data_IF_054601043515
#
_entry.id   IF_054601043515
#
_cell.length_a   1.000
_cell.length_b   1.000
_cell.length_c   1.000
_cell.angle_alpha   90.00
_cell.angle_beta   90.00
_cell.angle_gamma   90.00
#
_symmetry.space_group_name_H-M   'P 1'
#
loop_
_entity.id
_entity.type
_entity.pdbx_description
1 polymer ?
#
# COMPACT_ATOMS: atom_id res chain seq x y z
N UNK A 1 16.76 46.68 -34.75
CA UNK A 1 17.95 46.37 -35.52
C UNK A 1 18.05 45.26 -33.84
N UNK A 2 18.29 44.21 -34.67
CA UNK A 2 19.42 43.70 -34.89
C UNK A 2 20.26 43.05 -33.93
N UNK A 3 20.28 41.65 -33.67
CA UNK A 3 20.56 40.57 -33.85
C UNK A 3 21.39 39.60 -33.13
N UNK A 4 21.33 37.89 -33.32
CA UNK A 4 22.02 36.87 -33.07
C UNK A 4 21.29 36.30 -31.85
N UNK A 5 21.52 34.95 -32.04
CA UNK A 5 21.22 33.84 -31.44
C UNK A 5 23.17 33.12 -31.44
N UNK A 6 23.26 32.20 -31.03
CA UNK A 6 24.39 31.18 -31.44
C UNK A 6 23.99 29.99 -30.74
N UNK A 7 23.58 29.14 -31.80
CA UNK A 7 23.93 27.03 -32.20
C UNK A 7 24.25 26.69 -30.78
N UNK A 8 23.46 25.73 -31.12
CA UNK A 8 23.69 24.12 -30.45
C UNK A 8 24.59 23.24 -30.72
N UNK A 9 25.43 22.65 -29.57
CA UNK A 9 26.19 22.16 -29.87
C UNK A 9 25.77 21.04 -29.14
N UNK A 10 25.30 19.49 -29.76
CA UNK A 10 24.82 18.33 -29.54
C UNK A 10 25.87 17.60 -28.84
N UNK A 11 25.53 16.93 -27.24
CA UNK A 11 26.52 15.97 -26.98
C UNK A 11 25.52 14.65 -26.91
N UNK A 12 25.70 13.82 -28.19
CA UNK A 12 24.62 12.52 -28.09
C UNK A 12 26.07 11.02 -26.43
N UNK A 13 25.23 11.24 -25.70
CA UNK A 13 25.35 10.13 -24.87
C UNK A 13 24.82 9.07 -24.73
N UNK A 14 24.90 7.97 -25.26
CA UNK A 14 24.79 6.64 -25.80
C UNK A 14 24.47 6.38 -24.26
N UNK A 15 23.72 5.65 -23.84
CA UNK A 15 22.68 4.75 -22.84
C UNK A 15 22.95 3.44 -22.93
N UNK A 16 23.91 2.73 -22.29
CA UNK A 16 24.52 1.15 -22.27
C UNK A 16 22.93 1.16 -21.35
N UNK A 17 21.97 -0.26 -21.75
CA UNK A 17 20.74 -0.19 -21.18
C UNK A 17 21.78 -1.64 -19.90
N UNK A 18 21.21 -1.49 -18.59
CA UNK A 18 21.32 -2.06 -17.69
C UNK A 18 20.29 -2.91 -17.16
N UNK A 19 20.35 -4.05 -17.46
CA UNK A 19 19.30 -5.18 -17.40
C UNK A 19 18.91 -5.27 -15.60
N UNK A 20 18.14 -4.98 -15.17
CA UNK A 20 17.32 -4.82 -13.99
C UNK A 20 17.00 -7.04 -13.42
N UNK A 21 17.79 -7.38 -12.84
CA UNK A 21 17.24 -8.66 -13.22
C UNK A 21 16.01 -8.72 -11.77
N UNK A 22 15.18 -9.10 -12.06
CA UNK A 22 13.95 -9.59 -11.37
C UNK A 22 14.04 -10.64 -10.77
N UNK A 23 14.03 -10.75 -9.25
CA UNK A 23 14.20 -12.00 -8.46
C UNK A 23 12.78 -12.07 -8.27
N UNK A 24 12.13 -13.23 -9.36
CA UNK A 24 10.54 -13.27 -9.06
C UNK A 24 10.53 -14.24 -7.92
N UNK A 25 9.99 -14.64 -6.96
CA UNK A 25 9.46 -15.12 -5.81
C UNK A 25 8.66 -15.91 -6.39
N UNK A 26 8.51 -17.01 -7.27
CA UNK A 26 7.69 -17.83 -7.43
C UNK A 26 6.87 -18.67 -5.68
N UNK A 27 5.43 -17.96 -5.68
CA UNK A 27 5.02 -18.50 -4.77
C UNK A 27 3.61 -19.69 -5.51
N UNK A 28 4.09 -20.74 -5.08
CA UNK A 28 3.24 -22.01 -5.01
C UNK A 28 1.69 -21.82 -4.77
N UNK A 29 0.98 -22.14 -6.13
CA UNK A 29 -0.16 -21.86 -6.25
C UNK A 29 -1.06 -23.16 -5.37
N UNK A 30 -1.61 -22.90 -4.01
CA UNK A 30 -2.68 -23.93 -3.58
C UNK A 30 -3.86 -24.14 -4.22
N UNK A 31 -4.20 -25.19 -4.70
CA UNK A 31 -5.70 -25.36 -5.45
C UNK A 31 -6.81 -24.46 -5.05
N UNK A 32 -6.82 -24.71 -3.49
CA UNK A 32 -7.77 -23.83 -2.65
C UNK A 32 -8.14 -22.24 -3.15
N UNK A 33 -7.17 -21.56 -3.75
CA UNK A 33 -7.16 -20.25 -3.68
C UNK A 33 -7.65 -20.19 -5.24
N UNK A 34 -7.56 -20.61 -6.47
CA UNK A 34 -8.33 -20.39 -7.55
C UNK A 34 -10.22 -20.63 -7.61
N UNK A 35 -10.14 -21.34 -6.91
CA UNK A 35 -11.68 -21.41 -6.94
C UNK A 35 -12.59 -20.57 -6.39
N UNK A 36 -11.93 -19.69 -5.06
CA UNK A 36 -12.64 -18.40 -4.66
C UNK A 36 -12.37 -17.42 -5.41
N UNK A 37 -11.12 -16.94 -6.09
CA UNK A 37 -10.62 -15.98 -7.06
C UNK A 37 -11.92 -16.20 -8.09
N UNK A 38 -11.98 -17.01 -8.63
CA UNK A 38 -13.58 -16.89 -9.75
C UNK A 38 -14.59 -16.65 -9.59
N UNK A 39 -15.06 -16.58 -7.85
CA UNK A 39 -16.31 -15.89 -7.66
C UNK A 39 -16.42 -14.40 -7.37
N UNK A 40 -15.00 -13.89 -7.59
CA UNK A 40 -15.09 -12.48 -7.18
C UNK A 40 -14.89 -11.55 -8.73
N UNK A 41 -14.29 -12.31 -9.77
CA UNK A 41 -14.69 -11.52 -11.44
C UNK A 41 -15.28 -11.79 -11.82
N UNK A 42 -16.69 -11.57 -11.37
CA UNK A 42 -18.06 -11.52 -12.18
C UNK A 42 -18.74 -10.07 -11.78
N UNK A 43 -18.54 -9.66 -10.08
CA UNK A 43 -19.01 -8.87 -9.85
C UNK A 43 -19.08 -7.07 -10.57
N UNK A 44 -19.35 -6.96 -11.45
CA UNK A 44 -19.52 -5.22 -12.13
C UNK A 44 -20.38 -4.39 -10.83
N UNK A 45 -19.75 -3.66 -11.07
CA UNK A 45 -20.22 -2.49 -9.66
C UNK A 45 -21.76 -2.15 -10.34
N UNK A 46 -22.36 -1.96 -11.26
CA UNK A 46 -23.27 -1.35 -11.67
C UNK A 46 -24.28 -2.88 -12.04
N UNK A 47 -24.26 -3.79 -11.12
CA UNK A 47 -25.36 -4.57 -10.89
C UNK A 47 -26.21 -5.07 -9.61
N UNK A 48 -25.58 -3.89 -8.62
CA UNK A 48 -26.20 -3.52 -7.54
C UNK A 48 -27.49 -3.72 -7.50
N UNK A 49 -28.23 -3.41 -8.29
CA UNK A 49 -29.64 -3.31 -8.36
C UNK A 49 -30.82 -4.33 -7.88
N UNK A 50 -29.99 -5.70 -8.39
CA UNK A 50 -30.23 -7.19 -8.26
C UNK A 50 -30.62 -8.18 -7.27
N UNK A 51 -29.82 -7.43 -6.19
CA UNK A 51 -29.20 -8.65 -4.77
C UNK A 51 -30.60 -7.53 -3.99
N UNK A 52 -31.12 -6.94 -4.25
CA UNK A 52 -32.83 -6.88 -3.06
C UNK A 52 -33.39 -7.90 -2.98
N UNK A 53 -33.69 -9.11 -3.39
CA UNK A 53 -34.67 -10.05 -3.56
C UNK A 53 -34.51 -11.48 -2.82
N UNK A 54 -33.67 -11.36 -1.85
CA UNK A 54 -33.70 -13.09 -1.28
C UNK A 54 -33.45 -13.12 0.78
N UNK A 55 -34.92 -12.56 1.34
CA UNK A 55 -34.69 -12.29 2.44
C UNK A 55 -34.75 -13.76 2.74
N UNK A 56 -34.39 -14.82 3.37
CA UNK A 56 -35.05 -16.38 3.92
C UNK A 56 -35.07 -16.24 5.31
N UNK A 57 -36.06 -16.34 5.39
CA UNK A 57 -36.64 -16.46 6.86
C UNK A 57 -35.88 -17.53 7.53
N UNK A 58 -35.64 -17.53 8.77
CA UNK A 58 -35.35 -17.99 9.93
C UNK A 58 -36.41 -17.52 11.04
N UNK A 59 -37.03 -18.46 11.78
CA UNK A 59 -37.41 -18.63 13.01
C UNK A 59 -37.19 -18.37 14.12
N UNK A 60 -37.31 -17.37 15.40
CA UNK A 60 -37.42 -17.78 16.53
C UNK A 60 -37.98 -16.50 17.31
N UNK A 61 -39.61 -16.70 17.45
CA UNK A 61 -40.03 -15.90 18.25
C UNK A 61 -40.21 -16.07 19.91
N UNK A 62 -41.05 -15.41 21.06
CA UNK A 62 -41.27 -14.46 20.56
C UNK A 62 -41.26 -13.78 22.71
N UNK A 63 -40.63 -12.64 23.33
CA UNK A 63 -41.73 -12.28 24.63
C UNK A 63 -41.73 -10.40 24.11
N UNK A 64 -42.67 -9.74 23.66
CA UNK A 64 -42.37 -8.44 24.45
C UNK A 64 -43.51 -8.41 25.69
N UNK A 65 -43.32 -6.95 26.33
CA UNK A 65 -44.57 -6.42 26.51
C UNK A 65 -44.73 -4.73 26.27
N UNK A 66 -45.84 -4.70 25.61
CA UNK A 66 -46.94 -3.68 25.69
C UNK A 66 -46.05 -2.11 26.08
N UNK A 67 -47.15 -1.26 25.44
CA UNK A 67 -47.52 -0.13 25.51
C UNK A 67 -46.57 0.99 25.33
N UNK A 68 -47.27 1.74 23.95
CA UNK A 68 -47.70 3.05 24.81
C UNK A 68 -48.06 3.95 22.69
N UNK A 69 -49.83 4.15 23.29
CA UNK A 69 -50.86 4.73 22.30
C UNK A 69 -50.28 5.48 21.10
N UNK A 70 -51.10 5.10 19.87
CA UNK A 70 -50.84 6.28 18.77
C UNK A 70 -51.76 7.47 18.78
N UNK A 71 -51.45 7.98 18.26
CA UNK A 71 -51.78 9.59 17.76
C UNK A 71 -51.40 9.69 16.13
N UNK A 72 -52.86 9.71 15.09
CA UNK A 72 -52.75 9.78 14.05
C UNK A 72 -52.80 11.01 13.29
N UNK A 73 -53.18 10.91 12.14
CA UNK A 73 -53.71 12.13 11.04
C UNK A 73 -52.44 12.97 10.35
N UNK A 74 -52.29 12.54 8.97
CA UNK A 74 -53.27 12.61 8.06
C UNK A 74 -52.90 14.12 7.22
N UNK A 75 -52.46 13.51 5.52
CA UNK A 75 -52.64 14.51 4.54
C UNK A 75 -52.46 13.77 3.58
N UNK A 76 -53.10 13.33 2.59
CA UNK A 76 -53.00 13.21 1.19
C UNK A 76 -52.61 14.95 0.33
N UNK A 77 -52.12 14.70 -0.70
CA UNK A 77 -52.47 15.57 -1.83
C UNK A 77 -50.87 15.56 -2.90
N UNK A 78 -50.71 15.30 -3.83
CA UNK A 78 -50.80 14.95 -5.22
C UNK A 78 -50.01 14.33 -6.28
N UNK A 79 -50.60 13.80 -6.81
CA UNK A 79 -50.18 13.26 -8.44
C UNK A 79 -50.06 14.27 -9.46
N UNK A 80 -48.92 14.39 -9.92
CA UNK A 80 -48.79 14.84 -11.12
C UNK A 80 -48.07 14.23 -12.24
N UNK A 81 -48.62 13.50 -13.59
CA UNK A 81 -47.76 13.21 -14.31
C UNK A 81 -46.74 14.03 -15.53
N UNK A 82 -45.65 13.34 -16.29
CA UNK A 82 -46.02 14.12 -17.76
C UNK A 82 -44.06 14.05 -17.33
N UNK A 83 -43.84 13.71 -18.16
CA UNK A 83 -43.71 12.49 -20.02
C UNK A 83 -42.67 12.42 -20.81
N UNK A 84 -43.09 11.32 -21.37
CA UNK A 84 -42.02 10.43 -22.63
C UNK A 84 -41.32 11.68 -23.96
N UNK A 85 -40.42 11.69 -23.43
CA UNK A 85 -39.27 11.89 -25.13
C UNK A 85 -38.48 10.94 -25.24
N UNK A 86 -38.27 10.14 -26.35
CA UNK A 86 -37.65 9.39 -26.89
C UNK A 86 -36.47 10.32 -27.79
N UNK A 87 -35.30 9.50 -28.50
CA UNK A 87 -34.83 10.84 -29.62
C UNK A 87 -33.69 9.35 -29.70
N UNK A 88 -33.47 8.47 -30.30
CA UNK A 88 -33.13 8.02 -31.40
C UNK A 88 -31.71 8.32 -31.78
N UNK A 89 -31.62 6.87 -31.46
CA UNK A 89 -29.98 5.78 -32.51
C UNK A 89 -29.55 6.58 -33.64
N UNK A 90 -28.03 6.74 -33.19
CA UNK A 90 -26.81 6.53 -34.56
C UNK A 90 -25.81 6.06 -33.57
N UNK A 91 -25.30 5.07 -33.88
CA UNK A 91 -24.69 3.86 -34.68
C UNK A 91 -23.31 4.74 -35.68
N UNK A 92 -22.39 3.58 -35.33
CA UNK A 92 -20.98 3.91 -35.62
C UNK A 92 -20.17 2.80 -35.42
N UNK A 93 -19.48 2.11 -36.21
CA UNK A 93 -18.92 0.82 -36.84
C UNK A 93 -17.66 0.44 -36.40
N UNK A 94 -17.47 -0.95 -35.90
CA UNK A 94 -16.55 -1.97 -36.05
C UNK A 94 -14.90 -1.41 -36.29
N UNK A 95 -14.05 -1.25 -36.13
CA UNK A 95 -12.97 -2.25 -36.47
C UNK A 95 -11.77 -3.09 -35.43
N UNK A 96 -11.53 -3.61 -36.07
CA UNK A 96 -10.73 -5.08 -35.42
C UNK A 96 -9.27 -4.81 -35.39
N UNK A 97 -8.47 -4.50 -34.99
CA UNK A 97 -6.78 -4.72 -35.45
C UNK A 97 -6.41 -6.10 -34.85
N UNK A 98 -5.83 -6.84 -35.91
CA UNK A 98 -4.55 -8.07 -35.43
C UNK A 98 -3.94 -7.57 -34.94
N UNK A 99 -3.27 -8.42 -34.11
CA UNK A 99 -2.19 -8.75 -33.57
C UNK A 99 -1.52 -9.68 -34.20
N UNK A 100 0.07 -9.63 -35.04
CA UNK A 100 0.82 -10.83 -35.57
C UNK A 100 1.47 -11.12 -34.82
N UNK A 101 1.65 -12.49 -34.86
CA UNK A 101 2.82 -13.15 -34.30
C UNK A 101 4.10 -12.96 -34.86
N UNK A 102 4.76 -13.12 -33.74
CA UNK A 102 6.58 -12.55 -34.01
C UNK A 102 7.35 -14.12 -33.85
N UNK A 103 7.74 -14.37 -35.18
CA UNK A 103 8.65 -15.89 -35.00
C UNK A 103 9.89 -15.53 -34.16
N UNK A 104 9.83 -16.67 -33.41
CA UNK A 104 11.19 -16.75 -32.78
C UNK A 104 12.26 -17.52 -34.03
N UNK A 105 13.28 -17.13 -34.18
CA UNK A 105 14.37 -17.32 -34.69
C UNK A 105 15.45 -18.26 -34.01
N UNK A 106 15.50 -19.51 -34.24
CA UNK A 106 16.96 -20.18 -33.41
C UNK A 106 18.19 -19.80 -33.56
N UNK A 107 19.14 -19.78 -32.89
CA UNK A 107 20.42 -19.72 -33.58
C UNK A 107 21.42 -20.36 -33.19
N UNK A 108 21.76 -21.68 -33.88
CA UNK A 108 22.39 -22.75 -33.89
C UNK A 108 23.90 -22.35 -33.18
N UNK A 109 24.64 -22.63 -32.55
CA UNK A 109 26.16 -22.53 -32.58
C UNK A 109 26.81 -23.62 -33.10
N UNK A 110 27.78 -23.32 -33.98
CA UNK A 110 28.81 -23.75 -34.84
C UNK A 110 29.74 -24.24 -33.96
N UNK A 111 30.20 -25.62 -33.79
CA UNK A 111 32.04 -25.85 -32.95
C UNK A 111 32.76 -25.81 -34.55
N UNK A 112 33.60 -25.55 -33.73
CA UNK A 112 34.85 -25.40 -34.88
C UNK A 112 36.08 -26.00 -34.22
N UNK A 113 36.64 -27.36 -34.71
CA UNK A 113 37.29 -28.51 -34.64
C UNK A 113 38.70 -27.92 -34.35
N UNK A 114 39.58 -28.80 -33.76
CA UNK A 114 40.77 -28.76 -33.77
C UNK A 114 42.04 -29.16 -34.62
N UNK A 115 43.03 -28.28 -35.01
CA UNK A 115 44.11 -28.52 -36.05
C UNK A 115 45.60 -28.70 -35.08
N UNK A 116 45.79 -30.46 -35.11
CA UNK A 116 47.01 -30.64 -34.58
C UNK A 116 48.20 -30.33 -36.04
N UNK A 117 49.29 -30.39 -35.24
CA UNK A 117 50.67 -30.39 -36.40
C UNK A 117 52.03 -29.45 -36.06
N UNK A 118 52.85 -30.00 -35.35
CA UNK A 118 53.95 -31.19 -35.95
C UNK A 118 55.13 -30.53 -35.77
N UNK A 119 56.05 -30.81 -35.31
CA UNK A 119 57.83 -30.97 -35.58
C UNK A 119 58.46 -29.44 -35.82
N UNK A 120 59.63 -29.19 -34.97
CA UNK A 120 60.51 -30.02 -33.84
C UNK A 120 61.36 -29.41 -34.69
N UNK A 121 62.39 -29.09 -33.43
CA UNK A 121 63.86 -29.22 -33.76
C UNK A 121 64.62 -28.84 -32.06
N UNK A 122 65.50 -29.39 -31.48
CA UNK A 122 66.74 -29.66 -30.49
C UNK A 122 67.70 -28.68 -30.92
N UNK A 123 67.49 -27.92 -29.30
CA UNK A 123 69.24 -27.15 -29.50
C UNK A 123 69.19 -27.30 -28.17
N UNK A 124 70.54 -28.19 -27.51
CA UNK A 124 70.96 -28.13 -25.68
C UNK A 124 71.63 -26.89 -25.35
N UNK A 125 71.34 -26.71 -24.72
CA UNK A 125 72.59 -25.89 -23.40
C UNK A 125 72.59 -24.01 -23.18
N UNK A 126 72.11 -23.63 -22.56
CA UNK A 126 72.57 -22.90 -21.03
C UNK A 126 71.21 -22.38 -20.13
N UNK A 127 72.13 -23.69 -19.36
CA UNK A 127 71.55 -23.29 -17.82
C UNK A 127 72.59 -22.54 -16.87
N UNK A 128 71.83 -21.31 -16.92
CA UNK A 128 72.56 -20.38 -16.10
C UNK A 128 71.13 -19.46 -15.22
N UNK A 129 71.04 -20.03 -14.07
CA UNK A 129 70.86 -18.62 -13.21
C UNK A 129 70.04 -17.71 -13.32
N UNK A 130 68.20 -17.69 -13.22
CA UNK A 130 68.28 -16.80 -12.55
C UNK A 130 66.86 -17.40 -11.83
N UNK A 131 67.31 -17.55 -10.58
CA UNK A 131 66.14 -17.88 -9.09
C UNK A 131 66.07 -16.10 -9.00
N UNK A 132 65.18 -15.42 -9.82
CA UNK A 132 64.50 -14.86 -8.58
C UNK A 132 63.49 -15.22 -8.18
N UNK A 133 63.51 -14.66 -6.75
CA UNK A 133 62.58 -15.36 -5.73
C UNK A 133 61.31 -14.58 -6.16
N UNK A 134 60.09 -15.29 -6.75
CA UNK A 134 59.00 -14.83 -6.69
C UNK A 134 58.43 -14.71 -5.15
N UNK A 135 59.07 -13.70 -4.61
CA UNK A 135 58.12 -13.02 -3.17
C UNK A 135 57.21 -12.82 -3.68
N UNK A 136 55.81 -13.54 -3.19
CA UNK A 136 54.77 -12.81 -3.26
C UNK A 136 54.92 -11.35 -2.23
N UNK A 137 54.98 -10.63 -2.79
CA UNK A 137 53.88 -9.44 -2.01
C UNK A 137 52.93 -9.22 -1.69
N UNK A 138 52.61 -10.21 -0.70
CA UNK A 138 51.69 -10.28 0.15
C UNK A 138 51.36 -8.46 0.89
N UNK A 139 50.80 -7.83 0.02
CA UNK A 139 50.53 -6.84 0.14
C UNK A 139 48.87 -7.23 0.91
N UNK A 140 48.82 -6.25 1.93
CA UNK A 140 47.61 -6.83 3.30
C UNK A 140 46.24 -6.02 1.77
N UNK A 141 45.98 -6.95 1.57
CA UNK A 141 44.54 -6.52 0.71
C UNK A 141 43.84 -5.60 1.19
N UNK A 142 43.97 -3.89 0.90
CA UNK A 142 42.91 -3.43 1.84
C UNK A 142 41.84 -3.44 2.07
N UNK A 143 41.63 -3.38 3.47
CA UNK A 143 39.80 -3.71 3.80
C UNK A 143 39.12 -3.47 2.91
N UNK A 144 38.16 -4.34 1.71
CA UNK A 144 37.16 -3.66 0.92
C UNK A 144 36.38 -3.00 1.72
N UNK A 145 36.14 -1.49 1.34
CA UNK A 145 34.97 -0.36 1.54
C UNK A 145 33.76 -0.78 2.50
N UNK A 146 33.96 -1.24 3.81
CA UNK A 146 32.83 -1.38 3.89
C UNK A 146 31.27 -0.92 3.43
N UNK A 147 30.86 -1.80 2.69
CA UNK A 147 29.54 -0.90 1.56
C UNK A 147 28.38 -1.12 3.02
N UNK A 148 28.27 0.21 3.70
CA UNK A 148 27.33 -0.01 4.72
C UNK A 148 26.02 -0.31 3.92
N UNK A 149 25.77 -1.57 4.94
CA UNK A 149 24.61 -2.29 5.10
C UNK A 149 23.64 -1.65 5.33
N UNK A 150 22.77 -1.13 4.57
CA UNK A 150 21.28 -0.47 4.71
C UNK A 150 20.68 -1.59 4.87
N UNK A 151 19.11 -1.26 6.21
CA UNK A 151 18.14 -1.88 6.22
C UNK A 151 17.22 -2.54 5.04
N UNK A 152 16.85 -3.67 5.17
CA UNK A 152 15.88 -3.93 4.03
C UNK A 152 14.58 -2.80 3.76
N UNK A 153 14.16 -1.86 3.25
CA UNK A 153 12.84 -1.66 2.76
C UNK A 153 11.95 -2.35 2.38
N UNK A 154 10.65 -2.26 2.87
CA UNK A 154 9.12 -3.25 2.55
C UNK A 154 8.14 -1.97 2.56
N UNK A 155 7.57 -2.18 1.10
CA UNK A 155 6.71 -1.02 1.39
C UNK A 155 5.38 -2.08 0.84
N UNK A 156 4.38 -1.42 1.20
CA UNK A 156 2.78 -1.71 0.61
C UNK A 156 1.82 -0.62 0.01
N UNK A 157 1.04 -0.95 -0.71
CA UNK A 157 0.57 0.08 -1.44
C UNK A 157 -0.73 0.39 -0.95
N UNK A 158 -1.59 1.25 -1.31
CA UNK A 158 -3.06 1.60 -0.95
C UNK A 158 -4.04 1.16 -1.82
N UNK A 159 -5.00 1.59 -1.88
CA UNK A 159 -6.70 1.24 -2.17
C UNK A 159 -6.42 1.82 -3.82
N UNK A 160 -6.94 1.06 -4.87
CA UNK A 160 -6.59 0.49 -5.82
C UNK A 160 -5.36 0.78 -6.42
N UNK A 161 -4.23 0.51 -6.22
CA UNK A 161 -3.01 1.20 -6.21
C UNK A 161 -2.30 -0.24 -6.18
N UNK A 162 -1.05 -0.28 -6.78
CA UNK A 162 -0.37 -1.92 -7.44
C UNK A 162 1.73 -1.32 -7.33
N UNK A 163 2.22 -2.20 -7.18
CA UNK A 163 3.47 -2.23 -6.75
C UNK A 163 4.51 -1.35 -7.66
N UNK A 164 3.75 -0.99 -9.02
CA UNK A 164 3.88 -0.37 -10.21
C UNK A 164 4.26 1.44 -9.57
N UNK A 165 3.47 1.31 -9.08
CA UNK A 165 3.44 2.94 -8.52
C UNK A 165 4.85 3.27 -8.10
N UNK A 166 5.56 2.76 -6.98
CA UNK A 166 6.64 3.26 -6.46
C UNK A 166 7.81 3.37 -6.94
N UNK A 167 7.60 3.49 -8.64
CA UNK A 167 9.32 3.56 -9.07
C UNK A 167 10.10 4.34 -8.85
N UNK A 168 9.37 6.28 -8.62
CA UNK A 168 10.21 6.80 -7.70
C UNK A 168 10.95 6.96 -6.85
N UNK A 169 9.96 6.50 -5.80
CA UNK A 169 10.49 6.03 -4.56
C UNK A 169 11.44 4.72 -4.48
N UNK A 170 11.55 3.97 -5.70
CA UNK A 170 12.74 3.45 -5.71
C UNK A 170 13.82 3.40 -6.61
N UNK A 171 13.49 4.38 -7.25
CA UNK A 171 14.86 5.36 -7.88
C UNK A 171 15.73 6.46 -6.26
N UNK A 172 15.11 7.00 -5.85
CA UNK A 172 14.93 7.77 -4.82
C UNK A 172 16.18 6.99 -3.59
N UNK A 173 15.37 6.03 -3.46
CA UNK A 173 16.16 4.85 -2.15
C UNK A 173 17.24 4.36 -3.15
N UNK A 174 17.65 3.91 -4.45
CA UNK A 174 18.84 3.61 -4.76
C UNK A 174 19.67 4.84 -4.95
N UNK A 175 19.55 6.25 -5.24
CA UNK A 175 20.55 6.93 -5.33
C UNK A 175 20.90 7.97 -4.25
N UNK A 176 20.19 7.50 -3.21
CA UNK A 176 20.85 8.11 -1.64
C UNK A 176 21.26 6.53 -0.93
N UNK A 177 20.74 5.56 -0.76
CA UNK A 177 21.11 4.13 -0.26
C UNK A 177 21.58 3.34 -1.06
N UNK A 178 22.60 3.34 -2.01
CA UNK A 178 22.68 2.52 -2.93
C UNK A 178 23.10 1.04 -2.21
N UNK A 179 22.28 -0.36 -2.79
CA UNK A 179 22.77 -1.75 -2.47
C UNK A 179 21.57 -1.87 -1.05
N UNK A 180 20.56 -0.83 -1.21
CA UNK A 180 19.28 -1.68 -0.13
C UNK A 180 18.46 -2.24 -0.89
N UNK A 181 18.13 -3.50 -0.27
CA UNK A 181 16.75 -4.20 -0.92
C UNK A 181 15.47 -3.60 -0.59
N UNK A 182 15.05 -3.01 -1.40
CA UNK A 182 13.65 -2.45 -1.44
C UNK A 182 12.52 -3.81 -2.13
N UNK A 183 11.86 -4.11 -0.89
CA UNK A 183 10.78 -4.83 -1.92
C UNK A 183 9.05 -4.27 -1.81
N UNK A 184 8.67 -3.87 -3.02
CA UNK A 184 7.60 -3.66 -3.04
C UNK A 184 6.64 -5.16 -2.85
N UNK A 185 5.65 -5.23 -2.29
CA UNK A 185 4.76 -6.27 -2.06
C UNK A 185 3.52 -5.82 -3.17
N UNK A 186 3.65 -6.97 -3.96
CA UNK A 186 3.01 -7.38 -5.41
C UNK A 186 1.55 -8.32 -4.66
N UNK A 187 0.94 -7.88 -3.94
CA UNK A 187 -0.70 -8.47 -3.65
C UNK A 187 -1.32 -7.38 -3.14
N UNK A 188 -3.01 -7.81 -3.23
CA UNK A 188 -4.42 -6.84 -3.18
C UNK A 188 -4.10 -6.03 -4.23
N UNK A 189 -3.71 -6.42 -5.74
CA UNK A 189 -3.15 -4.86 -6.55
C UNK A 189 -4.67 -4.48 -6.73
N UNK A 190 -4.70 -3.14 -7.20
CA UNK A 190 -6.26 -2.75 -7.96
C UNK A 190 -7.17 -3.20 -7.28
N UNK A 191 -8.66 -3.77 -7.56
CA UNK A 191 -9.32 -4.27 -7.08
C UNK A 191 -9.34 -5.29 -5.85
N UNK A 192 -8.20 -6.03 -6.07
CA UNK A 192 -8.32 -6.91 -4.86
C UNK A 192 -7.89 -6.06 -3.43
N UNK A 193 -7.66 -5.00 -3.52
CA UNK A 193 -7.46 -3.85 -2.56
C UNK A 193 -8.83 -3.72 -1.52
N UNK A 194 -9.58 -4.13 -2.38
CA UNK A 194 -11.22 -3.70 -1.47
C UNK A 194 -11.32 -4.67 -0.82
N UNK A 195 -10.65 -6.02 -0.46
CA UNK A 195 -11.06 -7.02 -0.13
C UNK A 195 -10.81 -6.53 1.73
N UNK A 196 -11.60 -7.36 2.56
CA UNK A 196 -11.56 -6.74 4.12
C UNK A 196 -10.20 -6.85 4.51
N UNK A 197 -9.78 -5.80 5.37
CA UNK A 197 -8.75 -5.79 5.83
C UNK A 197 -8.18 -6.32 6.68
N UNK A 198 -8.62 -6.90 7.08
CA UNK A 198 -8.07 -8.16 8.10
C UNK A 198 -7.28 -9.59 7.45
N UNK A 199 -8.31 -9.74 6.09
CA UNK A 199 -7.55 -10.53 5.32
C UNK A 199 -6.34 -10.29 4.32
N UNK A 200 -6.60 -8.81 3.82
CA UNK A 200 -5.53 -8.28 3.86
C UNK A 200 -3.82 -8.39 4.66
N UNK A 201 -4.38 -8.07 6.16
CA UNK A 201 -3.57 -8.26 6.63
C UNK A 201 -2.10 -9.58 7.01
N UNK A 202 -3.26 -10.61 6.90
CA UNK A 202 -2.71 -12.16 6.95
C UNK A 202 -1.66 -12.41 5.21
N UNK A 203 -2.33 -11.34 4.52
CA UNK A 203 -2.08 -12.32 2.79
C UNK A 203 -0.22 -11.63 2.96
N UNK A 204 -0.14 -9.69 3.88
CA UNK A 204 0.88 -9.15 3.95
C UNK A 204 1.45 -9.77 4.96
N UNK A 205 1.09 -10.37 6.19
CA UNK A 205 2.11 -10.83 7.20
C UNK A 205 2.72 -12.39 6.38
N UNK A 206 2.06 -12.97 5.84
CA UNK A 206 3.08 -14.11 5.09
C UNK A 206 3.95 -13.90 4.60
N UNK A 207 4.00 -12.29 3.76
CA UNK A 207 4.60 -11.84 2.56
C UNK A 207 6.45 -11.45 3.43
N UNK A 208 5.85 -10.70 4.91
CA UNK A 208 6.83 -9.90 5.59
C UNK A 208 7.33 -10.91 6.21
N UNK A 209 7.23 -11.94 6.39
CA UNK A 209 7.71 -12.55 7.74
C UNK A 209 9.21 -13.40 7.23
N UNK A 210 9.20 -13.91 5.97
CA UNK A 210 10.37 -14.77 5.33
C UNK A 210 11.67 -13.18 5.13
N UNK A 211 11.28 -12.21 4.88
CA UNK A 211 11.93 -10.86 4.76
C UNK A 211 12.52 -10.13 5.92
N UNK A 212 11.81 -10.46 7.11
CA UNK A 212 12.24 -9.82 8.39
C UNK A 212 13.04 -11.22 9.03
N UNK A 213 12.85 -12.56 8.72
CA UNK A 213 13.79 -13.56 9.17
C UNK A 213 15.13 -13.29 8.53
N UNK A 214 15.20 -12.52 7.62
CA UNK A 214 16.44 -12.45 6.40
C UNK A 214 16.84 -11.49 7.19
N UNK A 215 16.53 -10.97 7.73
CA UNK A 215 17.51 -9.11 8.15
C UNK A 215 17.25 -8.97 9.99
N UNK A 216 18.03 -9.92 10.56
CA UNK A 216 17.97 -9.65 11.94
C UNK A 216 18.65 -8.09 12.75
N UNK A 217 19.17 -7.22 12.06
CA UNK A 217 19.29 -5.81 12.36
C UNK A 217 18.29 -4.97 12.00
N UNK A 218 16.79 -5.79 11.31
CA UNK A 218 15.68 -4.92 11.13
C UNK A 218 14.98 -4.76 9.81
N UNK A 219 13.83 -4.55 10.12
CA UNK A 219 13.84 -3.31 8.63
C UNK A 219 12.89 -2.62 8.67
N UNK A 220 12.49 -1.41 7.96
CA UNK A 220 11.82 -0.18 7.35
C UNK A 220 10.63 -0.45 6.60
N UNK A 221 9.28 -0.17 7.08
CA UNK A 221 8.05 -0.16 6.33
C UNK A 221 7.60 1.18 5.79
N UNK A 222 7.46 1.64 4.59
CA UNK A 222 6.80 2.31 3.86
C UNK A 222 5.33 1.87 3.16
N UNK A 223 4.44 2.74 3.80
CA UNK A 223 3.01 2.04 4.02
C UNK A 223 2.26 3.34 3.69
N UNK A 224 1.71 3.49 2.15
CA UNK A 224 0.67 4.45 1.46
C UNK A 224 -0.35 4.04 1.62
N UNK A 225 -0.90 5.25 2.11
CA UNK A 225 -2.60 5.11 1.98
C UNK A 225 -3.25 4.31 2.69
N UNK A 226 -4.45 2.95 2.27
CA UNK A 226 -5.10 2.00 3.30
C UNK A 226 -3.83 1.24 3.44
N UNK A 227 -2.92 0.96 3.19
CA UNK A 227 -1.81 0.05 3.24
C UNK A 227 -0.96 0.86 4.72
N UNK A 228 -0.93 2.12 4.96
CA UNK A 228 -0.62 2.31 6.72
C UNK A 228 -1.47 1.63 7.53
N UNK A 229 -2.93 1.27 7.41
CA UNK A 229 -4.22 0.61 8.14
C UNK A 229 -3.67 -0.63 8.08
N UNK A 230 -2.72 -1.61 7.23
CA UNK A 230 -2.62 -2.62 6.97
C UNK A 230 -1.54 -3.13 7.98
N UNK A 231 -0.42 -1.90 7.51
CA UNK A 231 1.10 -2.25 8.14
C UNK A 231 0.66 -2.04 9.94
N UNK A 232 -0.19 -1.21 10.45
CA UNK A 232 -0.40 -1.07 12.07
C UNK A 232 -0.85 -2.01 11.78
N UNK A 233 -1.87 -3.07 11.95
CA UNK A 233 -2.62 -3.93 12.13
C UNK A 233 -1.58 -4.96 12.24
N UNK A 234 -0.47 -5.18 10.80
CA UNK A 234 0.62 -6.24 11.31
C UNK A 234 1.23 -6.06 12.21
N UNK A 235 1.68 -5.06 12.40
CA UNK A 235 2.50 -4.70 13.75
C UNK A 235 2.10 -4.53 14.69
N UNK A 236 0.81 -4.94 15.16
CA UNK A 236 -0.51 -5.24 16.12
C UNK A 236 -0.18 -6.47 16.34
N UNK A 237 -0.72 -7.26 15.62
CA UNK A 237 -0.73 -8.65 15.74
C UNK A 237 0.63 -9.84 15.32
N UNK A 238 1.79 -9.05 15.66
CA UNK A 238 3.10 -9.83 15.22
C UNK A 238 3.68 -9.23 16.68
N UNK A 239 3.64 -10.39 17.32
CA UNK A 239 4.73 -10.52 18.44
C UNK A 239 6.39 -10.51 18.38
N UNK A 240 6.78 -10.79 16.93
CA UNK A 240 8.50 -11.07 17.05
C UNK A 240 8.61 -10.17 15.42
N UNK A 241 8.02 -8.87 15.40
CA UNK A 241 8.33 -8.06 14.18
C UNK A 241 9.89 -7.34 14.86
N UNK A 242 10.32 -7.08 13.44
CA UNK A 242 12.11 -6.40 13.63
C UNK A 242 11.88 -4.37 12.50
N UNK A 243 10.15 -4.14 13.17
CA UNK A 243 10.72 -2.57 12.10
C UNK A 243 11.10 -2.13 12.91
N UNK A 244 12.14 -1.12 12.15
CA UNK A 244 12.78 -0.20 12.81
C UNK A 244 11.99 1.23 12.76
N UNK A 245 11.82 1.61 11.40
CA UNK A 245 10.93 2.70 11.39
C UNK A 245 9.88 2.47 10.46
N UNK A 246 8.67 2.61 11.15
CA UNK A 246 7.40 2.56 10.35
C UNK A 246 7.15 4.11 9.21
N UNK A 247 6.97 4.07 8.64
CA UNK A 247 6.30 5.11 7.60
C UNK A 247 5.54 5.25 6.70
N UNK A 248 4.04 6.10 7.93
CA UNK A 248 2.85 5.93 7.20
C UNK A 248 3.14 7.31 6.38
N UNK A 249 2.72 7.04 5.38
CA UNK A 249 2.74 7.67 4.21
C UNK A 249 0.97 8.04 3.97
N UNK A 250 0.67 9.30 4.22
CA UNK A 250 -0.78 9.70 3.94
C UNK A 250 -1.49 8.11 4.12
N UNK A 251 -1.75 8.31 5.26
CA UNK A 251 -3.06 6.75 5.73
C UNK A 251 -3.92 7.28 6.66
N UNK A 252 -5.36 6.87 6.55
CA UNK A 252 -5.98 7.22 7.33
C UNK A 252 -6.01 6.79 8.56
N UNK A 253 -5.58 7.17 9.40
CA UNK A 253 -4.95 6.08 10.91
C UNK A 253 -6.03 6.14 11.73
N UNK A 254 -6.56 7.10 11.80
CA UNK A 254 -8.23 7.67 12.60
C UNK A 254 -9.47 7.09 11.72
N UNK A 255 -9.59 7.08 10.30
CA UNK A 255 -10.39 6.71 9.45
C UNK A 255 -10.40 7.43 8.86
N UNK A 256 -11.88 7.61 8.11
CA UNK A 256 -12.18 8.05 6.88
C UNK A 256 -13.69 8.87 6.84
N UNK A 257 -13.81 10.22 7.07
CA UNK A 257 -14.82 10.72 7.11
C UNK A 257 -15.18 11.82 5.54
N UNK A 258 -16.52 12.07 5.09
CA UNK A 258 -16.87 13.09 3.98
C UNK A 258 -16.51 12.61 2.45
N UNK A 259 -16.79 13.66 1.61
CA UNK A 259 -17.19 13.44 0.47
C UNK A 259 -15.90 13.63 -0.67
N UNK A 260 -14.87 12.62 -0.58
CA UNK A 260 -13.90 12.44 -1.55
C UNK A 260 -14.05 11.78 -2.91
N UNK A 261 -13.11 12.51 -4.03
CA UNK A 261 -12.82 11.77 -5.32
C UNK A 261 -13.28 10.17 -5.11
N UNK A 262 -12.64 9.47 -3.88
CA UNK A 262 -12.79 7.40 -4.09
C UNK A 262 -14.12 7.29 -4.08
N UNK A 263 -14.46 8.06 -3.04
CA UNK A 263 -16.09 7.75 -2.34
C UNK A 263 -17.05 8.55 -3.71
N UNK A 264 -16.65 9.13 -4.88
CA UNK A 264 -17.44 10.26 -5.93
C UNK A 264 -17.36 8.78 -7.02
N UNK A 265 -16.69 8.08 -7.06
CA UNK A 265 -15.86 7.47 -7.88
C UNK A 265 -16.89 5.96 -7.56
N UNK A 266 -16.90 5.11 -6.18
CA UNK A 266 -17.05 4.08 -5.46
C UNK A 266 -19.00 4.30 -5.70
N UNK A 267 -19.16 5.63 -5.23
CA UNK A 267 -21.04 5.43 -4.90
C UNK A 267 -21.29 6.46 -5.38
N UNK A 268 -22.84 6.09 -5.90
CA UNK A 268 -23.75 7.21 -6.59
C UNK A 268 -23.57 8.30 -5.34
N UNK A 269 -24.26 9.45 -5.67
CA UNK A 269 -24.44 10.82 -5.10
C UNK A 269 -25.46 10.48 -4.41
N UNK A 270 -26.81 9.83 -4.03
CA UNK A 270 -27.71 9.45 -3.45
C UNK A 270 -27.65 8.61 -2.76
N UNK A 271 -26.16 7.39 -2.68
CA UNK A 271 -25.61 6.84 -1.28
C UNK A 271 -24.75 7.86 -0.50
N UNK A 272 -24.01 8.66 -0.73
CA UNK A 272 -23.28 9.07 0.19
C UNK A 272 -23.45 9.60 1.17
N UNK A 273 -24.51 10.36 1.44
CA UNK A 273 -25.40 10.74 2.24
C UNK A 273 -25.80 9.84 3.06
N UNK A 274 -25.81 8.35 2.87
CA UNK A 274 -26.34 7.36 3.78
C UNK A 274 -25.20 5.84 4.11
N UNK A 275 -23.81 6.49 3.82
CA UNK A 275 -22.78 5.41 3.50
C UNK A 275 -22.72 4.83 4.93
N UNK A 276 -22.80 5.31 6.26
CA UNK A 276 -22.98 5.02 7.66
C UNK A 276 -24.30 3.48 7.37
N UNK A 277 -24.94 3.37 6.75
CA UNK A 277 -26.26 2.29 6.76
C UNK A 277 -25.25 1.17 5.98
N UNK A 278 -24.32 1.94 4.69
CA UNK A 278 -23.79 0.81 3.96
C UNK A 278 -22.46 0.25 4.96
N UNK A 279 -21.81 1.00 5.08
CA UNK A 279 -20.63 0.54 5.88
C UNK A 279 -20.61 -0.20 7.02
N UNK A 280 -21.76 0.69 8.16
CA UNK A 280 -22.02 -0.53 9.04
C UNK A 280 -22.60 -1.56 8.93
N UNK A 281 -23.48 -1.80 8.01
CA UNK A 281 -23.68 -3.36 8.19
C UNK A 281 -22.99 -4.58 7.91
N UNK A 282 -23.03 -5.80 8.21
CA UNK A 282 -22.17 -7.14 7.71
C UNK A 282 -21.50 -7.63 6.37
N UNK A 283 -22.19 -7.10 5.60
CA UNK A 283 -22.11 -6.96 3.87
C UNK A 283 -21.09 -5.40 3.74
N UNK A 284 -21.27 -4.53 3.78
CA UNK A 284 -20.25 -3.44 3.94
C UNK A 284 -19.32 -3.42 4.57
N UNK A 285 -18.72 -4.32 5.81
CA UNK A 285 -17.64 -4.58 6.35
C UNK A 285 -16.61 -5.34 5.37
N UNK A 286 -17.30 -6.28 4.29
CA UNK A 286 -16.99 -7.10 3.35
C UNK A 286 -15.41 -6.14 2.31
N UNK A 287 -15.84 -5.03 2.86
CA UNK A 287 -15.02 -4.17 1.56
C UNK A 287 -14.11 -3.07 2.68
N UNK A 288 -13.15 -3.36 2.58
CA UNK A 288 -12.04 -2.19 3.39
C UNK A 288 -11.94 -0.72 3.42
N UNK A 289 -12.95 -0.38 2.24
CA UNK A 289 -13.12 1.04 2.62
C UNK A 289 -13.68 1.66 3.57
N UNK A 290 -15.01 0.11 4.00
CA UNK A 290 -15.72 0.60 5.33
C UNK A 290 -15.52 -0.03 6.64
N UNK A 291 -14.12 -0.75 6.41
CA UNK A 291 -13.58 -1.18 7.47
C UNK A 291 -12.59 0.08 8.47
N UNK A 292 -12.71 1.02 7.64
CA UNK A 292 -11.95 2.34 7.98
C UNK A 292 -12.73 3.43 7.66
N UNK A 293 -14.45 3.11 7.36
CA UNK A 293 -15.01 4.30 7.71
C UNK A 293 -15.58 4.80 8.93
N UNK A 294 -15.41 5.93 9.45
CA UNK A 294 -15.61 6.18 10.58
C UNK A 294 -16.85 7.80 10.67
N UNK A 295 -17.48 7.54 10.84
CA UNK A 295 -18.93 8.56 10.69
C UNK A 295 -19.24 9.52 12.34
N UNK A 296 -18.65 10.37 12.43
CA UNK A 296 -18.72 11.46 13.81
C UNK A 296 -20.24 11.45 13.75
N UNK A 297 -21.22 11.02 13.13
CA UNK A 297 -22.32 11.28 13.70
C UNK A 297 -22.90 9.81 13.73
N UNK A 298 -22.38 9.02 13.60
CA UNK A 298 -23.00 7.77 13.82
C UNK A 298 -21.79 7.06 14.60
N UNK A 299 -21.48 7.11 15.98
CA UNK A 299 -20.49 6.66 16.61
C UNK A 299 -20.45 5.59 17.40
N UNK A 300 -21.46 5.22 17.71
CA UNK A 300 -22.54 4.68 18.22
C UNK A 300 -22.77 2.93 17.23
N UNK A 301 -22.69 3.21 15.96
CA UNK A 301 -22.66 2.33 15.02
C UNK A 301 -21.40 1.57 14.59
N UNK A 302 -20.46 3.26 14.72
CA UNK A 302 -19.09 2.68 13.96
C UNK A 302 -18.26 1.80 15.29
N UNK A 303 -18.89 2.17 16.58
CA UNK A 303 -18.29 1.30 17.58
C UNK A 303 -18.51 -0.39 17.56
N UNK A 304 -20.03 -0.46 17.02
CA UNK A 304 -20.90 -1.68 16.86
C UNK A 304 -20.70 -2.42 16.20
N UNK A 305 -20.17 -1.84 15.16
CA UNK A 305 -20.46 -2.72 13.29
C UNK A 305 -18.38 -2.55 13.31
N UNK A 306 -17.96 -1.57 13.62
CA UNK A 306 -16.44 -1.78 12.80
C UNK A 306 -15.60 -2.85 13.18
N UNK A 307 -15.62 -4.00 12.02
CA UNK A 307 -15.01 -5.12 12.16
C UNK A 307 -13.38 -5.12 12.22
N UNK A 308 -12.71 -3.85 12.03
CA UNK A 308 -11.70 -3.58 12.03
C UNK A 308 -11.18 -2.09 12.67
N UNK A 309 -11.35 -0.82 12.27
CA UNK A 309 -10.66 0.59 12.63
C UNK A 309 -10.92 0.60 14.48
N UNK A 310 -12.46 0.29 14.88
CA UNK A 310 -12.82 0.80 16.21
C UNK A 310 -11.70 -0.47 16.72
N UNK A 311 -11.45 -1.92 16.62
CA UNK A 311 -10.61 -2.89 17.22
C UNK A 311 -9.15 -2.66 17.33
N UNK A 312 -8.43 -1.62 16.24
CA UNK A 312 -7.31 -1.60 16.27
C UNK A 312 -6.68 -0.36 16.92
N UNK A 313 -7.76 1.01 16.99
CA UNK A 313 -7.72 1.84 17.82
C UNK A 313 -7.80 1.26 19.12
N UNK A 314 -8.47 0.37 19.63
CA UNK A 314 -9.00 -0.05 21.28
C UNK A 314 -10.02 1.05 21.40
N UNK A 315 -10.79 1.22 20.30
CA UNK A 315 -12.15 1.76 20.80
C UNK A 315 -13.20 1.18 21.41
N UNK A 316 -13.15 -0.73 20.66
CA UNK A 316 -13.74 -1.30 21.03
C UNK A 316 -12.68 -2.75 22.05
N UNK A 317 -13.71 -2.89 22.75
CA UNK A 317 -12.69 -4.59 23.44
C UNK A 317 -12.40 -5.93 22.49
N UNK A 318 -11.30 -5.70 22.74
CA UNK A 318 -10.67 -7.20 21.95
C UNK A 318 -10.06 -8.06 23.17
N UNK A 319 -9.76 -9.70 23.23
CA UNK A 319 -9.43 -10.38 23.90
C UNK A 319 -7.68 -10.11 23.82
N UNK A 320 -7.56 -9.91 22.56
CA UNK A 320 -5.55 -9.50 22.47
C UNK A 320 -5.31 -8.36 22.45
N UNK A 321 -6.13 -7.46 22.91
CA UNK A 321 -5.94 -5.65 22.45
C UNK A 321 -4.26 -5.32 23.46
N UNK A 322 -4.57 -5.61 24.27
CA UNK A 322 -2.86 -6.00 25.27
C UNK A 322 -2.06 -6.47 24.90
N UNK A 323 -2.22 -7.47 23.96
CA UNK A 323 -1.49 -7.89 23.54
C UNK A 323 -0.18 -7.12 22.28
N UNK A 324 -1.74 -6.71 21.02
CA UNK A 324 -1.88 -5.55 20.35
C UNK A 324 -0.62 -4.24 20.85
N UNK A 325 -1.21 -4.10 21.47
CA UNK A 325 -0.52 -2.53 22.22
C UNK A 325 1.33 -2.89 22.12
N UNK A 326 1.74 -3.93 23.02
CA UNK A 326 2.70 -4.38 22.77
C UNK A 326 3.32 -4.68 22.40
N UNK A 327 2.99 -5.49 21.25
CA UNK A 327 3.37 -5.60 19.85
C UNK A 327 3.76 -4.62 18.90
N UNK A 328 2.79 -3.51 18.72
CA UNK A 328 3.19 -2.24 18.29
C UNK A 328 3.92 -1.45 19.15
N UNK A 329 4.10 -1.59 20.17
CA UNK A 329 5.43 -0.28 20.98
C UNK A 329 6.79 -1.30 20.74
N UNK A 330 7.11 -1.84 20.11
CA UNK A 330 8.24 -2.58 19.33
C UNK A 330 8.53 -1.83 18.03
N UNK A 331 7.76 -1.02 17.58
CA UNK A 331 8.44 -0.08 16.56
C UNK A 331 9.46 1.33 17.27
N UNK A 332 10.50 1.13 16.44
CA UNK A 332 11.53 2.09 16.98
C UNK A 332 11.02 3.37 16.79
N UNK A 333 10.56 3.73 15.13
CA UNK A 333 9.84 5.28 15.08
C UNK A 333 8.83 4.93 14.27
N UNK A 334 7.27 5.91 14.11
CA UNK A 334 6.48 6.02 13.99
C UNK A 334 6.20 7.51 12.94
N UNK A 335 6.58 7.59 11.21
CA UNK A 335 6.87 8.40 11.47
C UNK A 335 5.44 8.73 10.33
N UNK A 336 4.85 10.16 10.42
CA UNK A 336 3.97 10.61 10.14
C UNK A 336 3.87 11.59 9.21
N UNK A 337 3.03 11.04 7.96
CA UNK A 337 3.65 12.09 6.54
C UNK A 337 1.70 12.34 5.32
N UNK A 338 1.69 13.35 6.26
CA UNK A 338 0.51 13.80 4.83
C UNK A 338 0.35 15.33 4.77
N UNK A 339 -0.77 16.03 4.30
CA UNK A 339 -0.93 17.54 4.52
C UNK A 339 -2.65 18.03 4.00
N UNK A 340 -2.75 19.22 4.05
CA UNK A 340 -4.10 19.83 3.82
C UNK A 340 -4.59 19.59 2.28
N UNK A 341 -3.71 19.43 1.34
CA UNK A 341 -3.72 19.40 0.20
C UNK A 341 -3.61 17.89 -0.16
N UNK A 342 -3.92 17.40 0.13
CA UNK A 342 -4.08 15.87 -0.33
C UNK A 342 -5.37 15.65 -1.09
N UNK A 343 -6.76 15.50 -0.90
CA UNK A 343 -7.70 15.68 -1.13
C UNK A 343 -8.73 14.61 -1.35
N UNK A 344 -7.66 13.38 -0.32
CA UNK A 344 -9.05 12.21 -0.59
C UNK A 344 -8.51 11.84 0.81
N UNK A 345 -7.84 11.76 1.73
CA UNK A 345 -7.57 11.47 3.42
C UNK A 345 -8.72 13.24 4.11
N UNK A 346 -9.80 12.66 4.72
CA UNK A 346 -10.46 13.66 5.14
C UNK A 346 -11.21 12.73 6.48
N UNK A 347 -11.09 13.77 7.66
CA UNK A 347 -10.15 15.18 7.89
C UNK A 347 -8.56 14.56 7.18
N UNK A 348 -7.99 15.53 6.52
CA UNK A 348 -6.47 15.14 6.73
C UNK A 348 -5.09 15.01 7.86
N UNK A 349 -5.75 15.44 9.02
CA UNK A 349 -5.13 14.73 10.11
C UNK A 349 -5.82 13.78 10.65
N UNK A 350 -6.21 12.70 9.73
CA UNK A 350 -6.30 11.16 10.50
C UNK A 350 -5.03 10.65 9.73
N UNK A 351 -4.09 11.07 8.79
CA UNK A 351 -3.00 11.01 8.48
C UNK A 351 -1.50 11.39 9.97
N UNK A 352 -2.43 11.84 10.96
CA UNK A 352 -1.67 11.63 12.05
C UNK A 352 -2.38 11.58 13.52
N UNK A 353 -3.26 11.14 13.14
CA UNK A 353 -4.27 10.24 14.72
C UNK A 353 -5.47 11.36 14.66
N UNK A 354 -5.36 12.80 14.12
CA UNK A 354 -6.15 13.58 14.53
C UNK A 354 -7.51 13.03 13.85
N UNK A 355 -8.84 13.72 14.20
CA UNK A 355 -9.92 12.88 13.54
C UNK A 355 -11.19 14.51 13.78
N UNK A 356 -12.36 14.22 13.89
CA UNK A 356 -13.68 15.00 13.56
C UNK A 356 -14.56 14.36 15.30
N UNK A 357 -14.80 15.47 15.71
CA UNK A 357 -15.67 15.38 16.97
C UNK A 357 -17.44 15.69 16.03
N UNK A 358 -18.21 15.14 17.02
CA UNK A 358 -19.76 15.02 16.55
C UNK A 358 -20.28 16.57 15.99
N UNK A 359 -19.35 17.55 16.05
CA UNK A 359 -19.64 18.68 15.32
C UNK A 359 -18.62 19.10 13.99
N UNK A 360 -18.02 18.15 13.97
CA UNK A 360 -16.97 18.04 12.59
C UNK A 360 -15.78 19.20 13.03
N UNK A 361 -15.85 19.32 14.03
CA UNK A 361 -13.83 20.14 14.40
C UNK A 361 -13.04 19.33 14.57
N UNK A 362 -12.24 19.42 13.96
CA UNK A 362 -10.80 18.64 13.55
C UNK A 362 -10.18 18.55 15.23
N UNK A 363 -10.44 17.17 16.29
CA UNK A 363 -9.46 17.25 17.58
C UNK A 363 -8.14 16.57 16.99
N UNK A 364 -7.54 17.05 17.36
CA UNK A 364 -6.12 16.76 16.84
C UNK A 364 -5.43 15.39 18.02
N UNK A 365 -4.18 14.55 17.66
CA UNK A 365 -3.77 13.45 18.22
C UNK A 365 -4.15 13.39 19.70
N UNK A 366 -3.56 14.44 20.78
CA UNK A 366 -3.43 14.76 21.70
C UNK A 366 -4.93 14.87 22.53
N UNK A 367 -5.36 15.05 21.61
CA UNK A 367 -7.10 15.18 22.08
C UNK A 367 -7.85 14.40 21.86
N UNK A 368 -7.97 12.97 21.31
CA UNK A 368 -8.24 11.90 20.70
C UNK A 368 -8.60 11.24 22.10
N UNK A 369 -9.73 9.72 22.51
CA UNK A 369 -9.71 9.42 23.70
C UNK A 369 -8.49 8.26 23.43
N UNK A 370 -8.08 8.01 22.28
CA UNK A 370 -7.75 7.21 22.38
C UNK A 370 -5.74 6.88 22.37
N UNK A 371 -5.64 8.34 22.31
CA UNK A 371 -4.23 8.97 22.98
C UNK A 371 -4.58 9.02 24.74
N UNK A 372 -5.34 9.84 24.72
CA UNK A 372 -5.59 10.27 26.15
C UNK A 372 -5.62 8.86 27.15
N UNK A 373 -5.97 7.47 26.44
CA UNK A 373 -6.25 6.28 27.11
C UNK A 373 -5.31 5.45 26.94
N UNK A 374 -4.57 6.39 26.12
CA UNK A 374 -3.32 4.92 25.63
C UNK A 374 -3.21 3.84 25.32
N UNK A 375 -4.79 3.41 24.44
CA UNK A 375 -5.57 2.34 24.35
C UNK A 375 -4.47 1.40 23.29
N UNK A 376 -3.72 1.97 21.94
CA UNK A 376 -2.82 0.87 21.70
C UNK A 376 -1.28 1.60 21.53
N UNK A 377 -1.00 2.42 22.69
CA UNK A 377 0.31 2.87 22.90
C UNK A 377 0.81 3.72 22.33
N UNK A 378 0.07 5.15 21.86
CA UNK A 378 0.49 6.08 21.14
C UNK A 378 1.05 7.58 21.83
N UNK A 379 0.18 7.39 23.15
CA UNK A 379 0.58 8.54 24.03
C UNK A 379 2.25 7.79 24.88
N UNK A 380 2.37 6.56 24.90
CA UNK A 380 3.82 5.79 25.25
C UNK A 380 5.17 6.01 24.09
N UNK A 381 4.20 6.22 22.69
CA UNK A 381 5.41 6.11 21.73
C UNK A 381 6.25 7.80 21.95
N UNK A 382 4.67 8.39 21.75
CA UNK A 382 5.17 10.13 21.99
C UNK A 382 6.13 10.24 22.91
N UNK A 383 5.66 9.67 24.35
CA UNK A 383 6.64 10.50 25.87
C UNK A 383 7.78 9.73 25.24
N UNK A 384 8.55 9.02 24.51
CA UNK A 384 9.79 8.15 24.62
C UNK A 384 10.04 8.99 23.06
N UNK A 385 9.60 10.11 22.93
CA UNK A 385 10.21 10.38 21.53
C UNK A 385 10.37 9.50 19.65
N UNK A 386 9.57 8.50 19.47
CA UNK A 386 9.47 7.37 19.04
C UNK A 386 8.10 8.06 17.94
N UNK A 387 7.66 9.29 17.89
CA UNK A 387 6.34 9.54 16.92
C UNK A 387 7.61 11.06 16.59
N UNK A 388 7.22 10.78 14.61
CA UNK A 388 7.46 11.96 14.21
C UNK A 388 6.97 12.28 12.88
N UNK A 389 6.17 13.84 12.96
CA UNK A 389 5.62 14.34 12.18
C UNK A 389 6.04 14.86 11.14
N UNK A 390 5.79 14.91 10.04
CA UNK A 390 5.94 15.45 8.90
C UNK A 390 4.91 16.24 8.05
N UNK A 391 3.90 17.00 8.28
CA UNK A 391 3.17 17.86 7.84
C UNK A 391 3.62 18.15 6.33
N UNK A 392 3.12 18.22 5.19
CA UNK A 392 3.76 18.94 3.81
C UNK A 392 2.19 19.48 3.30
N UNK A 393 1.94 21.03 3.07
CA UNK A 393 1.60 21.37 1.61
C UNK A 393 1.66 20.55 0.65
N UNK A 394 1.13 21.33 -0.43
CA UNK A 394 0.85 21.65 -1.76
C UNK A 394 1.04 20.16 -2.42
N UNK A 395 1.15 18.69 -2.16
CA UNK A 395 1.13 17.33 -2.29
C UNK A 395 -0.40 16.78 -2.31
N UNK A 396 -0.97 16.66 -3.56
CA UNK A 396 -1.96 15.77 -3.60
C UNK A 396 -2.10 13.94 -3.40
N UNK A 397 -3.08 13.31 -3.00
CA UNK A 397 -3.22 11.97 -2.71
C UNK A 397 -1.84 11.41 -3.32
N UNK A 398 -2.38 11.36 -4.83
CA UNK A 398 -1.39 10.41 -5.63
C UNK A 398 -0.11 10.76 -6.24
N UNK A 399 0.27 11.77 -5.50
CA UNK A 399 1.93 12.24 -5.78
C UNK A 399 2.70 12.14 -4.53
N UNK A 400 2.32 11.68 -3.14
CA UNK A 400 2.80 11.57 -2.24
C UNK A 400 4.54 10.76 -1.93
N UNK A 401 4.42 9.31 -3.17
CA UNK A 401 5.26 8.48 -3.51
C UNK A 401 6.03 8.83 -4.45
N UNK A 402 5.75 10.14 -5.50
CA UNK A 402 6.75 10.16 -6.19
C UNK A 402 7.23 11.79 -6.48
N UNK A 403 7.05 12.39 -4.75
CA UNK A 403 7.30 13.80 -4.58
C UNK A 403 9.08 13.54 -4.21
N UNK A 404 9.71 14.10 -4.88
CA UNK A 404 11.51 13.95 -4.08
C UNK A 404 11.89 14.81 -3.25
N UNK A 405 11.21 15.96 -2.95
CA UNK A 405 11.25 16.73 -1.79
C UNK A 405 10.93 16.13 -0.17
N UNK A 406 9.64 15.62 -0.48
CA UNK A 406 9.27 15.10 0.32
C UNK A 406 9.89 13.47 0.88
N UNK A 407 10.33 12.85 -0.43
CA UNK A 407 11.36 12.18 -0.20
C UNK A 407 12.36 12.33 0.52
N UNK A 408 13.00 13.28 0.31
CA UNK A 408 14.55 14.32 1.06
C UNK A 408 14.51 14.73 2.70
N UNK A 409 13.02 15.12 2.37
CA UNK A 409 13.04 15.52 3.72
C UNK A 409 12.50 14.73 4.84
N UNK A 410 11.36 13.85 4.76
CA UNK A 410 10.56 13.41 5.35
C UNK A 410 10.66 11.94 5.80
N UNK A 411 11.19 10.91 4.41
CA UNK A 411 10.78 9.53 4.43
C UNK A 411 12.62 8.95 4.62
N UNK A 412 13.91 9.39 3.83
CA UNK A 412 15.22 9.74 3.60
C UNK A 412 15.68 9.40 5.05
N UNK A 413 15.52 10.40 6.08
CA UNK A 413 16.08 10.47 7.30
C UNK A 413 16.21 9.16 7.99
N UNK A 414 14.99 8.32 7.97
CA UNK A 414 14.53 7.24 8.37
C UNK A 414 15.07 5.90 8.12
N UNK A 415 15.81 5.48 6.79
CA UNK A 415 16.23 4.75 6.42
C UNK A 415 17.48 4.04 6.55
N UNK A 416 18.35 4.77 7.46
CA UNK A 416 19.64 4.14 8.18
C UNK A 416 19.69 3.27 9.05
#
# INVERSE_FOLDING_TARGET
MLSKSPEALGCRVGVKGGEVERLGVSVGTHPQRAQKARLWGSLRLKDWSKLRGRESAHPFGPSAPSGWVAYGEGSRVGQEKLGQAALSSRGLEDSPRLWRQGHYTHFRMKSCGSMLGLWGQRHPAAWVLLLLPFLPLLLPAAPAPHRASYKPVIVVHGLFDSSYSFRHLLEYINETHPGTVVTVLDLFDGRESLRPLWEQVQGFREAVVPIMAKAPQGVHLICYSQGGLVCRALLSVMDDHNVDSFISLSSPQMGQYGDTDYLKWLFPTSMRSNLYRICYSPWGQEFSICNYWHDPHHDDLYLNASSFLALINGERDHPNATEWRKNFLRVGHLVLIGGPDDGVITPWQSSFFGFYDANETVLEMEEQLVYLRDSFGLKTLLARGSIVRCPMAGISHTAWHSNRTLYETCIEPWLS
#
